data_IF_312688520663
#
_entry.id   IF_312688520663
#
_cell.length_a   1.000
_cell.length_b   1.000
_cell.length_c   1.000
_cell.angle_alpha   90.00
_cell.angle_beta   90.00
_cell.angle_gamma   90.00
#
_symmetry.space_group_name_H-M   'P 1'
#
loop_
_entity.id
_entity.type
_entity.pdbx_description
1 polymer ?
#
# COMPACT_ATOMS: atom_id res chain seq x y z
N UNK A 1 12.56 -12.06 9.22
CA UNK A 1 11.52 -11.60 8.68
C UNK A 1 10.59 -10.48 9.20
N UNK A 2 10.61 -9.23 8.53
CA UNK A 2 10.55 -7.97 9.09
C UNK A 2 9.31 -7.75 9.22
N UNK A 3 8.91 -7.16 10.28
CA UNK A 3 7.58 -6.45 10.63
C UNK A 3 7.66 -5.42 10.29
N UNK A 4 7.00 -4.29 10.34
CA UNK A 4 6.83 -2.57 10.53
C UNK A 4 6.36 -2.12 11.88
N UNK A 5 7.01 -1.06 12.24
CA UNK A 5 6.90 -0.89 13.86
C UNK A 5 6.94 0.80 13.24
N UNK A 6 5.87 1.30 13.85
CA UNK A 6 5.64 2.80 14.32
C UNK A 6 5.38 3.34 15.76
N UNK A 7 6.45 4.28 16.11
CA UNK A 7 6.19 4.56 17.82
C UNK A 7 6.46 5.96 17.49
N UNK A 8 5.52 6.41 18.09
CA UNK A 8 4.92 8.18 18.45
C UNK A 8 5.10 8.72 17.11
N UNK A 9 4.82 8.25 15.80
CA UNK A 9 4.73 9.31 14.59
C UNK A 9 3.74 10.27 14.94
N UNK A 10 4.38 11.47 14.55
CA UNK A 10 3.38 12.78 14.66
C UNK A 10 3.65 13.24 12.86
N UNK A 11 2.29 13.37 12.01
CA UNK A 11 2.47 13.92 10.52
C UNK A 11 1.07 14.56 10.58
N UNK A 12 0.81 15.85 10.50
CA UNK A 12 -0.33 16.99 10.17
C UNK A 12 -0.91 16.88 11.73
N UNK A 13 -2.10 16.74 11.81
CA UNK A 13 -2.79 16.47 13.06
C UNK A 13 -2.46 15.39 13.81
N UNK A 14 -1.90 14.25 12.74
CA UNK A 14 -1.80 13.18 13.46
C UNK A 14 -0.81 12.80 14.88
N UNK A 15 -0.59 12.25 16.40
CA UNK A 15 0.06 12.78 17.01
C UNK A 15 0.16 11.10 17.67
N UNK A 16 1.07 11.05 18.72
CA UNK A 16 1.42 9.46 19.27
C UNK A 16 0.89 8.31 18.44
N UNK A 17 1.27 8.67 17.12
CA UNK A 17 0.76 7.12 16.23
C UNK A 17 1.84 5.98 17.09
N UNK A 18 1.56 5.04 17.59
CA UNK A 18 1.48 3.83 17.34
C UNK A 18 1.62 2.05 16.88
N UNK A 19 2.16 1.26 16.25
CA UNK A 19 1.49 0.61 15.54
C UNK A 19 2.67 -0.50 15.33
N UNK A 20 1.69 -1.78 15.24
CA UNK A 20 2.78 -2.50 14.91
C UNK A 20 2.03 -3.23 13.74
N UNK A 21 2.90 -3.70 12.62
CA UNK A 21 2.27 -4.71 11.93
C UNK A 21 3.22 -6.12 11.28
N UNK A 22 2.77 -7.18 11.79
CA UNK A 22 3.71 -8.25 11.75
C UNK A 22 4.21 -9.03 10.20
N UNK A 23 4.78 -9.70 9.91
CA UNK A 23 5.15 -10.01 8.69
C UNK A 23 3.98 -10.89 8.13
N UNK A 24 3.45 -10.24 7.11
CA UNK A 24 2.20 -11.17 6.18
C UNK A 24 1.21 -10.31 6.84
N UNK A 25 1.32 -10.11 7.61
CA UNK A 25 -0.58 -9.17 8.52
C UNK A 25 -0.92 -7.98 7.50
N UNK A 26 -2.04 -7.89 7.31
CA UNK A 26 -2.42 -6.51 6.65
C UNK A 26 -3.19 -5.66 7.93
N UNK A 27 -3.14 -4.80 8.29
CA UNK A 27 -3.65 -3.81 9.01
C UNK A 27 -4.62 -3.15 8.30
N UNK A 28 -5.72 -2.98 8.24
CA UNK A 28 -6.34 -2.16 7.41
C UNK A 28 -6.76 -0.19 8.42
N UNK A 29 -6.40 0.95 7.55
CA UNK A 29 -6.94 2.04 8.05
C UNK A 29 -8.17 2.32 7.20
N UNK A 30 -8.65 3.15 8.06
CA UNK A 30 -10.12 3.91 8.09
C UNK A 30 -10.46 5.56 8.41
N UNK A 31 -11.25 6.09 8.43
CA UNK A 31 -11.66 7.43 9.11
C UNK A 31 -12.09 8.18 8.03
N UNK A 32 -12.39 9.51 8.58
CA UNK A 32 -13.29 10.28 7.26
C UNK A 32 -12.09 10.68 6.58
N UNK A 33 -12.66 11.53 5.42
CA UNK A 33 -11.94 12.14 4.56
C UNK A 33 -10.95 13.34 4.85
N UNK A 34 -9.71 13.30 5.21
CA UNK A 34 -8.94 14.36 5.28
C UNK A 34 -8.27 14.27 7.29
N UNK A 35 -8.67 12.83 7.13
CA UNK A 35 -8.28 12.85 8.68
C UNK A 35 -6.85 12.39 8.70
N UNK A 36 -5.89 12.03 7.60
CA UNK A 36 -4.67 12.19 7.71
C UNK A 36 -4.38 11.14 7.20
N UNK A 37 -4.92 9.71 6.89
CA UNK A 37 -4.49 8.16 6.30
C UNK A 37 -3.21 8.63 5.38
N UNK A 38 -3.49 9.19 4.47
CA UNK A 38 -2.46 9.47 2.75
C UNK A 38 -0.97 9.75 3.64
N UNK A 39 -1.49 10.93 4.85
CA UNK A 39 -0.19 11.55 5.18
C UNK A 39 0.62 10.80 5.97
N UNK A 40 -0.36 9.43 6.90
CA UNK A 40 0.41 8.77 7.62
C UNK A 40 1.09 7.48 6.74
N UNK A 41 0.94 7.08 5.84
CA UNK A 41 1.27 6.64 5.03
C UNK A 41 2.42 6.67 4.00
N UNK A 42 2.39 8.21 3.55
CA UNK A 42 3.56 8.88 3.34
C UNK A 42 4.63 9.20 4.07
N UNK A 43 4.47 9.50 5.53
CA UNK A 43 5.54 10.04 6.53
C UNK A 43 5.83 8.51 6.93
N UNK A 44 5.23 7.33 6.54
CA UNK A 44 5.89 6.38 6.82
C UNK A 44 6.90 5.65 5.50
N UNK A 45 6.52 5.91 4.29
CA UNK A 45 7.98 6.07 3.07
C UNK A 45 8.28 7.11 3.14
N UNK A 46 8.83 7.30 4.39
CA UNK A 46 9.39 9.11 3.62
C UNK A 46 9.47 9.43 2.79
N UNK A 47 8.35 10.07 2.57
CA UNK A 47 7.64 11.07 1.35
C UNK A 47 6.93 12.37 2.23
N UNK A 48 7.06 12.09 3.23
CA UNK A 48 6.49 13.62 4.05
C UNK A 48 7.25 13.27 5.54
N UNK A 49 8.20 14.35 6.00
CA UNK A 49 8.45 14.80 7.57
C UNK A 49 7.48 14.66 8.36
N UNK A 50 8.07 13.94 9.64
CA UNK A 50 7.36 13.42 10.57
C UNK A 50 8.08 13.56 11.99
N UNK A 51 7.13 13.40 13.03
CA UNK A 51 7.90 13.18 14.28
C UNK A 51 8.23 11.24 14.67
N UNK A 52 8.89 11.10 15.82
CA UNK A 52 8.97 9.57 16.02
C UNK A 52 9.83 8.56 15.41
N UNK A 53 9.54 7.68 14.90
CA UNK A 53 10.16 6.43 14.72
C UNK A 53 9.47 5.00 13.62
N UNK A 54 9.84 5.11 12.42
CA UNK A 54 9.27 4.35 11.81
C UNK A 54 10.65 3.05 11.75
N UNK A 55 10.32 1.76 12.16
CA UNK A 55 11.15 0.89 12.26
C UNK A 55 10.88 -0.52 10.77
N UNK A 56 11.62 -0.97 10.09
CA UNK A 56 11.26 -2.38 9.31
C UNK A 56 12.21 -3.70 9.45
N UNK A 57 11.87 -4.74 10.00
CA UNK A 57 12.82 -5.53 10.85
C UNK A 57 13.77 -4.96 11.56
N UNK A 58 13.68 -4.20 12.34
CA UNK A 58 14.71 -3.79 13.21
C UNK A 58 15.65 -2.56 12.74
N UNK A 59 15.39 -2.10 11.61
CA UNK A 59 16.21 -1.05 10.61
C UNK A 59 15.27 0.43 10.90
N UNK A 60 16.18 1.27 10.82
CA UNK A 60 15.35 2.71 11.48
C UNK A 60 15.22 3.67 10.02
N UNK A 61 14.17 3.74 9.93
CA UNK A 61 13.69 4.80 8.52
C UNK A 61 15.02 5.88 8.54
N UNK A 62 15.37 6.55 9.62
CA UNK A 62 16.49 7.62 10.02
C UNK A 62 17.62 7.34 9.75
N UNK A 63 18.11 5.86 9.89
CA UNK A 63 19.89 5.43 9.85
C UNK A 63 20.02 5.01 8.66
N UNK A 64 18.90 4.63 7.35
CA UNK A 64 19.74 4.66 6.04
C UNK A 64 18.95 5.74 4.91
N UNK A 65 19.84 5.80 3.87
CA UNK A 65 19.06 6.75 3.22
C UNK A 65 17.84 6.45 2.51
N UNK A 66 17.34 7.65 2.45
CA UNK A 66 15.82 7.90 1.98
C UNK A 66 15.58 6.57 0.47
N UNK A 67 16.36 6.87 0.05
CA UNK A 67 15.86 6.32 -1.51
C UNK A 67 15.65 4.87 -1.23
N UNK A 68 16.66 4.38 -0.34
CA UNK A 68 16.93 2.70 0.06
C UNK A 68 15.51 2.00 1.11
N UNK A 69 15.09 3.15 1.90
CA UNK A 69 13.80 3.30 2.90
C UNK A 69 13.09 2.55 1.75
N UNK A 70 13.11 3.98 0.92
CA UNK A 70 11.40 4.34 -0.09
C UNK A 70 11.65 2.79 -1.57
N UNK A 71 12.66 2.02 -1.17
CA UNK A 71 12.44 1.15 -2.24
C UNK A 71 12.17 0.03 -1.33
N UNK A 72 12.49 0.05 0.24
CA UNK A 72 11.75 -1.22 1.09
C UNK A 72 10.52 -1.06 1.70
N UNK A 73 10.20 0.17 1.56
CA UNK A 73 8.55 0.16 2.42
C UNK A 73 7.94 1.04 1.31
N UNK A 74 7.23 0.38 0.35
CA UNK A 74 6.80 1.06 -0.87
C UNK A 74 5.17 1.50 -0.55
N UNK A 75 4.80 2.20 -0.88
CA UNK A 75 3.58 3.48 -1.31
C UNK A 75 2.93 3.34 -2.41
N UNK A 76 1.50 2.65 -2.83
CA UNK A 76 0.81 2.53 -3.80
C UNK A 76 -0.20 3.98 -3.79
N UNK A 77 -0.22 5.32 -3.86
CA UNK A 77 -1.10 6.46 -3.80
C UNK A 77 -2.40 6.11 -4.42
N UNK A 78 -3.15 6.78 -4.23
CA UNK A 78 -4.78 6.57 -4.68
C UNK A 78 -4.80 7.20 -6.29
N UNK A 79 -3.75 8.26 -6.00
CA UNK A 79 -3.82 8.81 -7.74
C UNK A 79 -1.80 8.07 -7.97
N UNK A 80 -1.79 7.55 -9.02
CA UNK A 80 -0.40 6.90 -9.47
C UNK A 80 0.10 7.92 -10.42
N UNK A 81 1.16 8.24 -10.30
CA UNK A 81 2.18 9.29 -11.32
C UNK A 81 3.06 8.03 -12.36
N UNK A 82 2.47 8.95 -13.47
CA UNK A 82 3.14 7.96 -14.86
C UNK A 82 4.31 9.07 -15.47
N UNK A 83 5.37 8.58 -16.02
CA UNK A 83 6.46 9.65 -16.42
C UNK A 83 7.05 9.16 -17.87
N UNK A 84 6.89 7.69 -18.04
CA UNK A 84 6.90 6.90 -19.61
C UNK A 84 5.94 6.91 -20.30
N UNK A 85 5.70 7.12 -21.87
CA UNK A 85 4.97 6.36 -22.59
C UNK A 85 4.39 5.42 -22.48
N UNK A 86 5.18 4.37 -22.22
CA UNK A 86 5.01 2.70 -22.02
C UNK A 86 4.67 2.27 -20.51
N UNK A 87 4.15 1.58 -20.49
CA UNK A 87 3.86 1.01 -19.08
C UNK A 87 4.96 0.16 -18.91
N UNK A 88 5.46 -1.16 -19.90
CA UNK A 88 6.80 -1.62 -19.63
C UNK A 88 7.72 -0.77 -18.96
N UNK A 89 8.35 0.66 -19.51
CA UNK A 89 9.42 1.28 -18.94
C UNK A 89 9.23 1.27 -17.23
N UNK A 90 7.89 1.35 -16.85
CA UNK A 90 8.00 1.63 -15.82
C UNK A 90 8.29 0.20 -14.76
N UNK A 91 8.02 -0.99 -15.70
CA UNK A 91 8.35 -2.16 -14.75
C UNK A 91 10.02 -2.11 -14.23
N UNK A 92 9.92 -2.53 -13.21
CA UNK A 92 11.59 -3.01 -12.69
C UNK A 92 12.43 -4.32 -13.77
N UNK A 93 11.48 -5.17 -13.61
CA UNK A 93 11.07 -6.55 -14.19
C UNK A 93 9.77 -6.98 -14.83
N UNK A 94 9.82 -8.11 -15.94
CA UNK A 94 8.60 -8.53 -16.40
C UNK A 94 7.92 -9.16 -15.30
N UNK A 95 6.37 -9.17 -15.36
CA UNK A 95 5.24 -9.20 -14.40
C UNK A 95 4.42 -9.76 -15.16
N UNK A 96 5.05 -11.37 -16.35
CA UNK A 96 3.57 -11.69 -16.73
C UNK A 96 2.66 -12.38 -15.80
N UNK A 97 2.46 -13.28 -15.20
CA UNK A 97 1.79 -13.62 -14.10
C UNK A 97 0.74 -12.92 -13.65
N UNK A 98 1.81 -11.46 -13.04
CA UNK A 98 0.63 -10.56 -12.11
C UNK A 98 -0.08 -10.07 -13.52
N UNK A 99 -0.31 -9.74 -14.54
CA UNK A 99 -0.21 -8.95 -15.67
C UNK A 99 -1.75 -9.70 -16.10
N UNK A 100 -1.57 -11.15 -16.40
CA UNK A 100 -2.62 -12.14 -16.28
C UNK A 100 -3.89 -12.40 -15.04
N UNK A 101 -3.20 -12.01 -14.03
CA UNK A 101 -4.43 -12.47 -13.08
C UNK A 101 -4.97 -11.17 -12.86
N UNK A 102 -4.23 -9.61 -13.36
CA UNK A 102 -5.10 -8.74 -13.04
C UNK A 102 -5.73 -8.31 -14.17
N UNK A 103 -6.30 -9.15 -15.25
CA UNK A 103 -6.82 -9.52 -16.50
C UNK A 103 -6.35 -8.13 -17.55
N UNK A 104 -4.80 -8.66 -18.13
CA UNK A 104 -3.83 -7.41 -18.70
C UNK A 104 -3.46 -8.73 -19.61
N UNK A 105 -3.25 -8.39 -20.98
CA UNK A 105 -2.32 -9.36 -21.69
C UNK A 105 -0.92 -9.15 -21.59
N UNK A 106 -0.32 -9.91 -22.35
CA UNK A 106 1.49 -9.83 -22.89
C UNK A 106 1.94 -8.52 -23.42
N UNK A 107 0.84 -8.10 -23.97
CA UNK A 107 0.81 -6.86 -25.11
C UNK A 107 1.01 -5.65 -24.04
N UNK A 108 0.30 -5.66 -22.92
CA UNK A 108 0.18 -4.67 -21.78
C UNK A 108 1.29 -3.74 -21.57
N UNK A 109 2.95 -4.03 -21.65
CA UNK A 109 4.03 -3.67 -21.43
C UNK A 109 4.04 -2.38 -22.58
N UNK A 110 3.57 -3.04 -24.01
CA UNK A 110 3.66 -1.99 -24.62
C UNK A 110 2.76 -1.24 -24.88
N UNK A 111 1.44 -1.18 -23.87
CA UNK A 111 0.49 0.07 -24.26
C UNK A 111 1.24 1.31 -23.54
N UNK A 112 0.55 2.60 -24.51
CA UNK A 112 1.08 3.96 -23.90
C UNK A 112 -0.24 4.53 -22.71
N UNK A 113 0.71 4.85 -21.79
CA UNK A 113 0.52 4.64 -20.23
C UNK A 113 -1.17 6.59 -20.65
N UNK A 114 -1.21 7.12 -22.00
CA UNK A 114 -2.60 7.55 -22.20
C UNK A 114 -3.48 7.42 -22.56
N UNK A 115 -3.48 5.86 -22.79
CA UNK A 115 -4.76 5.65 -23.24
C UNK A 115 -5.23 4.63 -21.81
N UNK A 116 -4.58 4.44 -20.51
CA UNK A 116 -4.95 4.01 -19.42
C UNK A 116 -6.42 4.25 -19.00
N UNK A 117 -7.50 3.82 -18.42
CA UNK A 117 -8.13 3.95 -17.58
C UNK A 117 -7.57 4.27 -16.51
N UNK A 118 -8.56 4.88 -15.28
CA UNK A 118 -8.08 5.08 -13.97
C UNK A 118 -7.88 3.51 -13.32
N UNK A 119 -8.94 2.75 -13.00
CA UNK A 119 -8.59 1.54 -13.11
C UNK A 119 -7.67 0.72 -13.15
N UNK A 120 -7.53 0.49 -14.66
CA UNK A 120 -5.86 -0.01 -15.53
C UNK A 120 -4.82 0.54 -14.31
N UNK A 121 -4.56 2.01 -14.70
CA UNK A 121 -3.31 2.87 -14.00
C UNK A 121 -3.10 1.81 -12.15
N UNK A 122 -4.49 2.10 -11.78
CA UNK A 122 -4.10 1.95 -10.59
C UNK A 122 -3.53 0.10 -10.53
N UNK A 123 -4.50 -0.52 -10.85
CA UNK A 123 -3.92 -2.33 -11.41
C UNK A 123 -2.57 -2.58 -12.04
N UNK A 124 -1.76 -1.53 -12.88
CA UNK A 124 -0.51 -1.53 -13.34
C UNK A 124 0.51 -0.76 -11.82
N UNK A 125 -0.27 0.22 -11.24
CA UNK A 125 1.15 0.67 -10.51
C UNK A 125 1.20 -0.50 -9.06
N UNK A 126 0.30 -1.05 -8.99
CA UNK A 126 0.31 -2.34 -8.08
C UNK A 126 1.08 -3.59 -8.59
N UNK A 127 1.24 -3.80 -9.51
CA UNK A 127 2.31 -4.30 -10.67
C UNK A 127 3.59 -3.78 -10.51
N UNK A 128 3.88 -2.50 -11.42
CA UNK A 128 4.98 -1.91 -10.78
C UNK A 128 5.68 -1.79 -9.70
N UNK A 129 4.89 -1.47 -8.49
CA UNK A 129 5.51 -1.52 -7.14
C UNK A 129 5.84 -2.91 -6.82
N UNK A 130 5.18 -4.13 -6.93
CA UNK A 130 5.60 -5.58 -6.51
C UNK A 130 7.24 -5.72 -7.76
N UNK A 131 6.82 -5.28 -9.12
CA UNK A 131 8.06 -5.38 -9.90
C UNK A 131 9.41 -5.00 -9.10
N UNK A 132 9.55 -4.40 -7.98
CA UNK A 132 10.96 -3.53 -7.20
C UNK A 132 10.62 -4.20 -5.86
N UNK A 133 10.16 -5.51 -5.96
CA UNK A 133 10.26 -6.84 -4.38
C UNK A 133 10.23 -5.85 -3.14
N UNK A 134 9.30 -5.00 -3.22
CA UNK A 134 9.38 -4.28 -1.64
C UNK A 134 9.17 -5.19 -0.27
N UNK A 135 9.99 -4.97 0.65
CA UNK A 135 9.75 -5.96 2.00
C UNK A 135 8.40 -5.37 3.31
N UNK A 136 7.36 -4.42 2.37
CA UNK A 136 6.55 -3.90 3.05
C UNK A 136 5.88 -2.96 2.28
N UNK A 137 4.16 -2.75 2.17
CA UNK A 137 3.53 -2.21 1.55
C UNK A 137 2.59 -1.07 2.28
N UNK A 138 2.34 0.17 1.33
CA UNK A 138 1.38 0.71 2.05
C UNK A 138 0.62 0.95 0.84
N UNK A 139 -0.97 0.55 1.14
CA UNK A 139 -1.86 0.85 0.23
C UNK A 139 -2.77 1.99 0.07
N UNK A 140 -2.82 2.93 -0.15
CA UNK A 140 -3.49 4.45 -0.59
C UNK A 140 -4.72 4.09 -1.13
N UNK A 141 -5.86 3.38 -0.75
CA UNK A 141 -7.26 3.25 -1.86
C UNK A 141 -7.06 2.41 -3.01
N UNK A 142 -6.12 1.55 -2.89
CA UNK A 142 -6.00 0.40 -3.78
C UNK A 142 -7.11 -0.19 -4.60
N UNK A 143 -8.54 0.46 -4.67
CA UNK A 143 -9.12 -0.06 -5.28
C UNK A 143 -10.76 0.83 -5.16
N UNK A 144 -10.14 1.94 -5.02
CA UNK A 144 -10.94 2.90 -4.86
C UNK A 144 -11.61 3.25 -6.42
N UNK A 145 -11.59 2.85 -7.56
CA UNK A 145 -11.60 3.46 -9.16
C UNK A 145 -12.06 2.36 -9.83
N UNK A 146 -12.59 0.52 -9.15
CA UNK A 146 -12.58 -0.62 -9.37
C UNK A 146 -14.06 -0.83 -9.07
N UNK A 147 -14.73 -1.88 -10.04
CA UNK A 147 -16.10 -2.67 -9.86
C UNK A 147 -15.19 -3.81 -8.68
N UNK A 148 -16.62 -4.37 -8.08
CA UNK A 148 -16.51 -5.32 -6.96
C UNK A 148 -16.02 -6.52 -7.84
N UNK A 149 -16.19 -6.96 -9.23
CA UNK A 149 -15.35 -7.67 -9.61
C UNK A 149 -13.94 -7.89 -10.02
N UNK A 150 -13.52 -6.66 -10.39
CA UNK A 150 -12.32 -6.16 -10.64
C UNK A 150 -11.42 -5.99 -8.86
N UNK A 151 -12.27 -5.37 -7.91
CA UNK A 151 -11.66 -5.66 -6.60
C UNK A 151 -11.25 -7.14 -6.33
N UNK A 152 -12.39 -8.12 -6.35
CA UNK A 152 -11.91 -9.34 -5.80
C UNK A 152 -11.00 -9.73 -6.67
N UNK A 153 -10.77 -9.77 -7.86
CA UNK A 153 -10.32 -10.65 -8.83
C UNK A 153 -8.65 -9.79 -8.15
N UNK A 154 -8.16 -8.56 -7.91
CA UNK A 154 -6.77 -7.93 -7.22
C UNK A 154 -6.66 -8.51 -5.85
N UNK A 155 -7.75 -8.86 -5.11
CA UNK A 155 -7.68 -8.78 -3.62
C UNK A 155 -7.57 -10.71 -3.69
N UNK A 156 -8.35 -11.68 -4.85
CA UNK A 156 -7.50 -12.88 -4.56
C UNK A 156 -6.02 -12.92 -5.25
N UNK A 157 -5.47 -12.14 -6.30
CA UNK A 157 -4.55 -12.29 -6.43
C UNK A 157 -3.19 -11.78 -5.38
N UNK A 158 -3.72 -10.68 -4.75
CA UNK A 158 -2.39 -10.05 -4.04
C UNK A 158 -2.30 -10.35 -2.56
N UNK A 159 -4.02 -11.21 -1.75
CA UNK A 159 -3.07 -11.67 -0.31
C UNK A 159 -2.90 -12.93 -0.51
N UNK A 160 -2.97 -13.80 -1.42
CA UNK A 160 -1.73 -14.87 -1.32
C UNK A 160 -0.63 -14.58 -1.18
N UNK A 161 -0.13 -13.58 -2.04
CA UNK A 161 1.46 -12.79 -2.34
C UNK A 161 1.82 -12.22 -1.26
N UNK A 162 1.29 -11.61 -0.67
CA UNK A 162 1.16 -10.90 0.24
C UNK A 162 1.99 -12.09 1.65
N UNK A 163 1.57 -12.90 1.97
CA UNK A 163 1.14 -14.12 2.94
C UNK A 163 2.63 -14.63 2.51
N UNK A 164 2.39 -15.09 1.18
CA UNK A 164 3.69 -16.05 0.55
C UNK A 164 5.18 -15.43 0.74
N UNK A 165 5.05 -13.95 0.45
CA UNK A 165 6.40 -13.16 0.85
C UNK A 165 6.61 -12.26 2.21
N UNK A 166 5.54 -12.69 2.94
CA UNK A 166 5.32 -12.36 4.13
C UNK A 166 5.21 -11.03 4.28
N UNK A 167 4.73 -9.96 3.83
CA UNK A 167 4.83 -8.82 3.57
C UNK A 167 4.05 -8.01 4.45
N UNK A 168 4.43 -6.92 5.61
CA UNK A 168 3.76 -6.15 6.32
C UNK A 168 2.70 -5.08 5.27
N UNK A 169 1.67 -4.98 5.81
CA UNK A 169 0.73 -4.28 5.05
C UNK A 169 0.05 -2.94 5.74
N UNK A 170 0.00 -1.81 5.44
CA UNK A 170 -1.23 -0.96 5.90
C UNK A 170 -1.61 -0.58 4.70
N UNK A 171 -3.62 -0.96 4.63
CA UNK A 171 -4.15 -1.02 3.39
C UNK A 171 -5.01 0.35 4.21
N UNK A 172 -5.55 1.41 3.44
CA UNK A 172 -6.18 2.18 3.32
C UNK A 172 -7.67 1.76 2.53
N UNK A 173 -8.53 1.38 3.63
CA UNK A 173 -10.04 1.03 3.06
C UNK A 173 -11.17 1.53 3.82
N UNK A 174 -12.23 1.75 3.22
CA UNK A 174 -13.50 2.48 3.13
C UNK A 174 -14.74 1.61 3.49
N UNK A 175 -14.68 0.57 2.80
CA UNK A 175 -15.74 -0.64 3.02
C UNK A 175 -15.65 -1.55 4.00
N UNK A 176 -16.86 -1.34 5.22
CA UNK A 176 -16.87 -2.66 5.91
C UNK A 176 -16.82 -3.65 5.48
N UNK A 177 -17.43 -4.20 4.55
CA UNK A 177 -17.13 -5.93 4.03
C UNK A 177 -15.96 -5.39 3.53
N UNK A 178 -14.96 -4.89 2.78
CA UNK A 178 -13.46 -5.08 2.22
C UNK A 178 -12.72 -5.18 3.41
N UNK A 179 -12.90 -4.24 5.09
CA UNK A 179 -11.78 -4.31 5.79
C UNK A 179 -12.31 -6.10 6.21
N UNK A 180 -13.45 -6.17 6.74
CA UNK A 180 -13.73 -7.85 7.15
C UNK A 180 -12.84 -9.10 6.12
N UNK A 181 -13.17 -8.70 4.73
CA UNK A 181 -12.15 -9.51 3.68
C UNK A 181 -10.59 -9.94 4.24
N UNK A 182 -10.18 -8.13 4.19
CA UNK A 182 -9.02 -8.16 4.16
C UNK A 182 -7.88 -8.36 5.30
N UNK A 183 -8.47 -7.83 6.60
CA UNK A 183 -8.11 -6.81 7.86
C UNK A 183 -7.26 -8.41 8.44
N UNK A 184 -6.36 -8.74 9.16
CA UNK A 184 -6.12 -9.39 10.47
C UNK A 184 -6.27 -8.30 11.31
N UNK A 185 -6.10 -6.76 11.67
CA UNK A 185 -6.80 -6.08 12.73
C UNK A 185 -7.43 -4.56 11.30
N UNK A 186 -8.02 -4.02 12.17
CA UNK A 186 -8.73 -2.70 11.73
C UNK A 186 -8.51 -1.13 12.85
N UNK A 187 -7.51 -0.25 12.51
CA UNK A 187 -8.04 0.87 12.96
C UNK A 187 -8.69 2.12 12.41
N UNK A 188 -8.66 2.86 13.05
CA UNK A 188 -9.97 4.25 12.76
C UNK A 188 -8.82 5.12 13.55
N UNK A 189 -8.83 6.04 12.48
CA UNK A 189 -8.86 7.74 13.21
C UNK A 189 -9.66 8.15 13.25
N UNK A 190 -9.51 8.69 14.69
CA UNK A 190 -10.16 9.48 15.42
C UNK A 190 -9.62 10.64 15.68
N UNK A 191 -9.98 12.30 15.44
CA UNK A 191 -9.33 12.61 16.09
C UNK A 191 -7.34 13.11 15.60
N UNK A 192 -6.79 12.92 16.74
CA UNK A 192 -5.42 12.94 16.28
C UNK A 192 -4.56 11.26 16.62
N UNK A 193 -5.57 9.90 16.74
CA UNK A 193 -4.85 9.21 17.45
C UNK A 193 -5.23 8.43 16.42
N UNK A 194 -4.80 6.91 16.54
CA UNK A 194 -5.48 5.18 16.04
C UNK A 194 -6.29 4.72 17.43
N UNK A 195 -7.46 3.97 17.27
CA UNK A 195 -8.58 3.91 17.62
C UNK A 195 -8.52 1.85 17.15
N UNK A 196 -8.58 0.98 17.93
CA UNK A 196 -8.36 0.13 17.30
C UNK A 196 -9.92 -0.43 17.51
N UNK A 197 -10.26 -1.06 16.13
CA UNK A 197 -11.87 -1.39 15.71
C UNK A 197 -12.13 -3.10 15.92
N UNK A 198 -13.07 -3.56 16.21
CA UNK A 198 -13.58 -5.16 16.34
C UNK A 198 -13.37 -5.25 14.58
N UNK A 199 -12.38 -6.26 13.93
CA UNK A 199 -13.07 -6.80 12.56
C UNK A 199 -14.28 -7.48 13.27
N UNK A 200 -15.60 -7.17 12.76
CA UNK A 200 -16.25 -7.97 12.76
C UNK A 200 -16.51 -9.47 11.48
N UNK A 201 -16.76 -10.04 12.01
CA UNK A 201 -17.11 -11.35 11.26
C UNK A 201 -18.19 -11.11 10.85
#
# INVERSE_FOLDING_TARGET
>A
MAGLTLERIAVGALKDIHLDVAPGEIVCLSGPSGSGKSRLLRAVSDLEPHGGTARLGGVEQGAVAGHRWRRSVMMVPAESAWWFDSVGEHLHKPMPEALEALGFSDETASWSVSRLSSGEKQRLALVRTLSREPRALLLDEPTANLDETTTRRLEDWLLPLIRKRRLPVLWVAHGGEQIRRLAGRHFRIEGARLVEEPVRT
#
